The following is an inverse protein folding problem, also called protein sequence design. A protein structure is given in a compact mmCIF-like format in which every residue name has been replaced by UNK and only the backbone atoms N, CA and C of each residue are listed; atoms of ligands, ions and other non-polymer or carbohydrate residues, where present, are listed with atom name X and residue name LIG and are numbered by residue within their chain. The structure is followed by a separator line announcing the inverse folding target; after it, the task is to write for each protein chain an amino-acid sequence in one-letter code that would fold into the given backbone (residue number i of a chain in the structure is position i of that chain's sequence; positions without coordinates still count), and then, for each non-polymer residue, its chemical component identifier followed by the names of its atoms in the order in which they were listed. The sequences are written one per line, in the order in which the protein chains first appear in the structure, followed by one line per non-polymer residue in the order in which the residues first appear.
data_IF_537585580691
#
_entry.id   IF_537585580691
#
_cell.length_a   1.000
_cell.length_b   1.000
_cell.length_c   1.000
_cell.angle_alpha   90.00
_cell.angle_beta   90.00
_cell.angle_gamma   90.00
#
_symmetry.space_group_name_H-M   'P 1'
#
loop_
_entity.id
_entity.type
_entity.pdbx_description
1 polymer ?
#
# COMPACT_ATOMS: atom_id res chain seq x y z
N UNK A 1 28.84 3.27 0.43
CA UNK A 1 27.95 2.64 0.21
C UNK A 1 26.52 3.25 -0.50
N UNK A 2 25.61 2.38 -1.56
CA UNK A 2 24.51 3.41 -2.05
C UNK A 2 23.60 4.15 -1.13
N UNK A 3 23.27 3.37 0.69
CA UNK A 3 22.88 4.02 1.67
C UNK A 3 23.61 5.35 1.78
N UNK A 4 24.76 5.41 2.03
CA UNK A 4 25.78 6.69 2.58
C UNK A 4 25.28 7.62 1.34
N UNK A 5 25.01 7.28 0.00
CA UNK A 5 24.91 8.57 -0.82
C UNK A 5 23.32 9.01 -0.58
N UNK A 6 22.37 7.82 -0.58
CA UNK A 6 21.24 8.50 -0.43
C UNK A 6 21.16 9.39 1.32
N UNK A 7 21.30 9.14 2.24
CA UNK A 7 22.05 10.10 3.19
C UNK A 7 22.45 11.35 2.63
N UNK A 8 23.20 11.72 2.34
CA UNK A 8 23.85 13.11 1.46
C UNK A 8 22.66 13.69 0.71
N UNK A 9 22.42 13.11 -0.23
CA UNK A 9 21.39 13.38 -0.88
C UNK A 9 20.18 14.08 -0.47
N UNK A 10 19.57 13.31 0.26
CA UNK A 10 18.27 13.93 1.12
C UNK A 10 18.46 14.95 2.35
N UNK A 11 19.70 15.17 3.06
CA UNK A 11 20.31 16.41 3.90
C UNK A 11 20.63 17.45 3.07
N UNK A 12 21.18 17.21 1.80
CA UNK A 12 21.20 18.01 0.62
C UNK A 12 20.44 19.08 0.12
N UNK A 13 19.16 17.82 0.19
CA UNK A 13 17.75 18.74 -0.57
C UNK A 13 18.17 18.04 -1.72
N UNK A 14 18.79 17.25 -2.23
CA UNK A 14 18.91 16.48 -3.77
C UNK A 14 17.91 15.41 -3.72
N UNK A 15 16.36 15.93 -3.82
CA UNK A 15 15.50 14.73 -4.25
C UNK A 15 15.86 14.19 -5.45
N UNK A 16 16.09 14.64 -6.38
CA UNK A 16 15.80 13.75 -8.14
C UNK A 16 16.61 12.67 -7.72
N UNK A 17 18.03 13.15 -7.17
CA UNK A 17 19.46 12.38 -7.09
C UNK A 17 18.71 10.95 -6.08
N UNK A 18 18.54 11.48 -4.97
CA UNK A 18 17.96 10.71 -3.84
C UNK A 18 17.11 9.63 -4.79
N UNK A 19 15.84 9.72 -5.96
CA UNK A 19 15.10 8.65 -6.07
C UNK A 19 15.99 7.48 -6.88
N UNK A 20 16.56 8.25 -8.00
CA UNK A 20 17.74 7.65 -8.77
C UNK A 20 18.48 6.63 -7.49
N UNK A 21 18.88 7.47 -6.61
CA UNK A 21 19.44 6.10 -5.66
C UNK A 21 18.40 4.86 -4.88
N UNK A 22 17.53 5.94 -4.83
CA UNK A 22 16.23 4.53 -3.99
C UNK A 22 16.22 3.60 -5.15
N UNK A 23 15.55 4.24 -6.29
CA UNK A 23 15.35 2.89 -7.37
C UNK A 23 15.96 1.70 -7.18
N UNK A 24 17.80 2.33 -7.38
CA UNK A 24 18.99 1.35 -8.02
C UNK A 24 18.93 0.30 -6.74
N UNK A 25 18.81 0.94 -5.67
CA UNK A 25 18.55 0.06 -4.06
C UNK A 25 17.45 -1.76 -4.39
N UNK A 26 16.50 -0.35 -4.67
CA UNK A 26 15.44 -1.23 -4.99
C UNK A 26 15.32 -2.72 -6.22
N UNK A 27 16.15 -2.41 -7.32
CA UNK A 27 16.55 -2.71 -8.09
C UNK A 27 18.15 -4.13 -7.88
N UNK A 28 18.98 -3.61 -7.02
CA UNK A 28 20.02 -4.55 -6.23
C UNK A 28 18.96 -5.48 -5.48
N UNK A 29 17.95 -5.18 -4.88
CA UNK A 29 17.05 -5.92 -3.69
C UNK A 29 18.42 -6.17 -2.40
N UNK A 30 18.93 -5.02 -2.04
CA UNK A 30 20.16 -4.73 -0.95
C UNK A 30 19.23 -4.79 0.45
N UNK A 31 18.51 -6.72 0.87
CA UNK A 31 18.41 -6.54 2.31
C UNK A 31 18.47 -5.51 3.45
N UNK A 32 19.88 -5.26 3.38
CA UNK A 32 20.69 -4.53 4.34
C UNK A 32 19.78 -3.23 4.82
N UNK A 33 19.42 -2.48 3.70
CA UNK A 33 19.07 -1.21 3.49
C UNK A 33 17.62 -1.24 3.89
N UNK A 34 17.10 -1.95 4.30
CA UNK A 34 15.53 -1.94 4.32
C UNK A 34 15.39 -1.11 5.77
N UNK A 35 15.58 -1.49 6.74
CA UNK A 35 15.61 -0.81 8.12
C UNK A 35 15.88 0.79 7.69
N UNK A 36 16.55 1.17 7.15
CA UNK A 36 16.86 2.29 6.88
C UNK A 36 16.08 3.22 5.63
N UNK A 37 15.49 2.58 4.57
CA UNK A 37 14.47 3.13 3.61
C UNK A 37 13.22 3.05 4.36
N UNK A 38 12.64 1.72 5.67
CA UNK A 38 11.31 1.99 6.27
C UNK A 38 11.52 3.65 7.06
N UNK A 39 12.24 3.74 7.74
CA UNK A 39 12.81 4.99 8.52
C UNK A 39 12.67 6.50 7.70
N UNK A 40 12.97 6.06 6.61
CA UNK A 40 13.06 7.25 5.36
C UNK A 40 11.40 7.45 5.28
N UNK A 41 10.58 6.16 4.79
CA UNK A 41 9.43 5.89 4.61
C UNK A 41 8.39 6.49 5.52
N UNK A 42 8.13 6.05 6.60
CA UNK A 42 7.60 6.79 7.74
C UNK A 42 7.98 8.06 8.25
N UNK A 43 8.73 8.74 8.01
CA UNK A 43 9.28 9.98 8.23
C UNK A 43 9.06 10.90 7.36
N UNK A 44 9.02 10.49 6.52
CA UNK A 44 8.91 11.48 4.56
C UNK A 44 7.71 12.46 4.93
N UNK A 45 7.88 13.71 4.40
CA UNK A 45 6.06 14.10 4.14
C UNK A 45 6.37 14.68 2.57
N UNK A 46 7.10 14.06 1.95
CA UNK A 46 6.92 14.55 0.51
C UNK A 46 6.32 13.09 -0.31
N UNK A 47 5.29 13.09 -0.98
CA UNK A 47 5.04 12.10 -1.51
C UNK A 47 5.59 11.44 -2.65
N UNK A 48 6.12 12.24 -3.57
CA UNK A 48 6.86 11.39 -4.27
C UNK A 48 8.56 10.99 -3.69
N UNK A 49 9.09 10.69 -2.67
CA UNK A 49 9.72 10.32 -2.05
C UNK A 49 9.00 9.20 -1.35
N UNK A 50 8.08 9.04 -0.79
CA UNK A 50 7.54 8.30 -0.18
C UNK A 50 7.07 7.07 -1.12
N UNK A 51 6.71 7.55 -2.20
CA UNK A 51 6.33 6.46 -3.29
C UNK A 51 7.47 5.25 -3.69
N UNK A 52 8.48 6.04 -3.92
CA UNK A 52 10.06 6.09 -4.48
C UNK A 52 10.15 4.92 -3.37
N UNK A 53 10.10 5.15 -2.05
CA UNK A 53 10.91 4.24 -0.72
C UNK A 53 9.58 3.02 -0.67
N UNK A 54 8.43 3.08 -1.10
CA UNK A 54 7.47 2.45 -1.31
C UNK A 54 7.59 1.28 -2.51
N UNK A 55 7.84 1.42 -3.21
CA UNK A 55 8.34 0.98 -4.35
C UNK A 55 9.29 0.11 -4.17
N UNK A 56 10.71 0.80 -3.87
CA UNK A 56 11.94 0.08 -3.75
C UNK A 56 11.61 -0.58 -2.57
N UNK A 57 11.17 -0.85 -1.75
CA UNK A 57 10.69 -2.07 -0.67
C UNK A 57 10.35 -2.78 -1.32
N UNK A 58 8.81 -2.49 -2.21
CA UNK A 58 8.15 -3.63 -2.89
C UNK A 58 9.25 -4.47 -3.05
N UNK A 59 9.95 -3.92 -4.42
CA UNK A 59 11.19 -4.72 -5.35
C UNK A 59 12.42 -5.79 -4.48
N UNK A 60 12.54 -4.86 -3.42
CA UNK A 60 13.28 -6.25 -2.37
C UNK A 60 12.57 -7.13 -1.70
N UNK A 61 11.40 -7.02 -1.49
CA UNK A 61 10.82 -7.90 -1.13
C UNK A 61 10.53 -8.59 0.38
N UNK A 62 11.07 -7.41 1.20
CA UNK A 62 11.11 -7.93 2.84
C UNK A 62 10.22 -7.59 3.76
N UNK A 63 9.95 -8.80 4.06
CA UNK A 63 7.95 -8.33 4.99
C UNK A 63 8.49 -7.56 5.70
N UNK A 64 9.54 -6.88 6.56
CA UNK A 64 9.44 -6.02 7.39
C UNK A 64 8.80 -4.37 6.80
N UNK A 65 8.98 -4.47 5.95
CA UNK A 65 7.58 -3.33 4.86
C UNK A 65 6.00 -3.38 5.00
N UNK A 66 5.89 -4.52 5.43
CA UNK A 66 4.33 -4.53 5.05
C UNK A 66 3.73 -3.99 6.41
N UNK A 67 4.22 -3.67 7.57
CA UNK A 67 4.04 -3.41 8.63
C UNK A 67 3.87 -1.78 8.26
N UNK A 68 4.95 -1.23 7.98
CA UNK A 68 4.88 -0.05 7.95
C UNK A 68 4.32 0.61 6.56
N UNK A 69 3.85 -0.17 5.71
CA UNK A 69 3.28 0.24 4.48
C UNK A 69 1.71 -0.02 4.60
N UNK A 70 1.33 -0.58 5.65
CA UNK A 70 -0.15 -0.78 6.34
C UNK A 70 -0.51 0.57 7.13
N UNK A 71 0.51 0.70 8.04
CA UNK A 71 0.35 1.88 9.21
C UNK A 71 0.42 3.20 8.25
N UNK A 72 1.09 3.02 7.06
CA UNK A 72 1.10 4.70 6.55
C UNK A 72 -0.71 4.33 5.25
N UNK A 73 -0.92 3.47 5.34
CA UNK A 73 -2.41 3.31 4.76
C UNK A 73 -3.31 3.65 5.49
N UNK A 74 -3.20 3.72 7.11
CA UNK A 74 -4.03 4.23 8.14
C UNK A 74 -3.88 6.39 8.47
N UNK A 75 -2.40 6.32 7.99
CA UNK A 75 -2.27 7.98 8.39
C UNK A 75 -3.31 8.95 7.89
N UNK A 76 -3.05 9.99 8.27
CA UNK A 76 -3.64 11.04 7.88
C UNK A 76 -2.99 11.87 6.90
N UNK A 77 -1.48 11.46 6.77
CA UNK A 77 -0.12 11.95 6.10
C UNK A 77 -0.51 11.35 4.11
N UNK A 78 -1.36 10.66 4.41
CA UNK A 78 -1.48 9.84 2.65
C UNK A 78 -2.73 9.48 2.43
N UNK A 79 -3.74 10.10 2.99
CA UNK A 79 -5.30 10.73 2.64
C UNK A 79 -5.44 11.06 1.41
N UNK A 80 -4.60 11.26 0.15
CA UNK A 80 -4.87 11.39 -1.12
C UNK A 80 -3.66 10.60 -2.16
N UNK A 81 -3.02 9.81 -1.48
CA UNK A 81 -1.55 9.69 -2.19
C UNK A 81 -1.11 7.93 -0.98
N UNK A 82 -2.34 7.27 -1.21
CA UNK A 82 -2.07 5.65 -0.57
C UNK A 82 -1.96 4.72 -1.96
N UNK A 83 -2.33 5.36 -2.95
CA UNK A 83 -2.18 4.44 -4.31
C UNK A 83 -1.27 3.51 -4.53
N UNK A 84 0.21 4.14 -4.46
CA UNK A 84 1.71 3.55 -4.53
C UNK A 84 1.51 2.74 -3.33
N UNK A 85 1.41 3.20 -1.82
CA UNK A 85 1.51 1.97 -0.88
C UNK A 85 0.21 0.54 -0.88
N UNK A 86 -0.70 0.34 -1.45
CA UNK A 86 -1.49 -0.51 -1.93
C UNK A 86 -0.50 -1.04 -3.33
N UNK A 87 -0.45 -0.30 -3.96
CA UNK A 87 0.33 -1.52 -5.26
C UNK A 87 1.68 -1.83 -4.34
N UNK A 88 2.44 -1.18 -3.92
CA UNK A 88 3.87 -1.69 -3.25
C UNK A 88 3.71 -3.04 -2.58
N UNK A 89 1.78 -3.24 -2.19
CA UNK A 89 1.31 -4.50 -0.71
C UNK A 89 1.11 -5.72 -1.77
N UNK A 90 0.50 -5.56 -3.19
CA UNK A 90 0.93 -6.50 -3.92
C UNK A 90 1.73 -7.91 -3.73
N UNK A 91 3.02 -6.99 -3.81
CA UNK A 91 4.08 -7.87 -3.82
C UNK A 91 4.26 -8.83 -2.37
N UNK A 92 3.26 -8.78 -1.28
CA UNK A 92 3.75 -9.07 -0.02
C UNK A 92 2.03 -9.84 0.31
N UNK A 93 2.32 -10.91 0.78
CA UNK A 93 1.33 -11.85 1.35
C UNK A 93 0.59 -10.67 2.87
N UNK A 94 -0.18 -9.64 2.52
CA UNK A 94 -0.92 -8.98 3.20
C UNK A 94 -2.51 -9.97 3.91
N UNK A 95 -3.36 -10.50 3.33
CA UNK A 95 -4.53 -11.00 3.49
C UNK A 95 -4.98 -11.13 5.27
N UNK A 96 -4.00 -11.31 5.96
CA UNK A 96 -4.53 -10.86 7.38
C UNK A 96 -4.91 -9.21 7.24
N UNK A 97 -4.38 -8.52 7.16
CA UNK A 97 -5.39 -6.53 6.56
C UNK A 97 -6.40 -6.67 5.74
N UNK A 98 -6.87 -8.08 5.41
CA UNK A 98 -7.90 -7.44 4.05
C UNK A 98 -9.56 -6.72 4.53
N UNK A 99 -9.55 -7.00 5.65
CA UNK A 99 -10.52 -5.39 6.90
C UNK A 99 -10.41 -4.57 6.68
N UNK A 100 -8.91 -3.90 6.39
CA UNK A 100 -8.54 -2.81 6.49
C UNK A 100 -8.22 -2.39 5.33
N UNK A 101 -8.16 -2.93 4.51
CA UNK A 101 -7.94 -3.13 2.90
C UNK A 101 -9.11 -2.83 2.23
N UNK A 102 -10.32 -3.64 2.81
CA UNK A 102 -11.60 -3.74 2.15
C UNK A 102 -12.42 -2.23 2.85
N UNK A 103 -11.65 -1.16 3.94
CA UNK A 103 -12.53 -0.29 4.70
C UNK A 103 -12.13 1.00 3.04
N UNK A 104 -10.88 0.83 2.59
CA UNK A 104 -10.41 1.61 1.53
C UNK A 104 -11.11 1.48 0.48
N UNK A 105 -11.62 0.43 0.20
CA UNK A 105 -12.85 0.72 -1.09
C UNK A 105 -13.88 1.98 -0.92
N UNK A 106 -14.07 2.20 0.05
CA UNK A 106 -15.33 3.42 0.49
C UNK A 106 -14.77 4.40 0.23
N UNK A 107 -13.66 4.69 0.47
CA UNK A 107 -12.85 6.56 0.16
C UNK A 107 -13.34 7.00 -1.19
N UNK A 108 -13.32 8.17 -1.21
CA UNK A 108 -13.75 9.02 -2.39
C UNK A 108 -13.04 9.38 -2.94
N UNK A 109 -11.34 8.93 -3.37
CA UNK A 109 -10.16 8.90 -4.17
C UNK A 109 -10.20 7.43 -4.94
N UNK A 110 -10.86 7.58 -6.35
CA UNK A 110 -11.46 6.52 -6.84
C UNK A 110 -9.91 5.50 -7.21
N UNK A 111 -8.26 6.09 -7.50
CA UNK A 111 -7.55 5.28 -7.07
C UNK A 111 -7.36 4.51 -6.55
N UNK A 112 -7.29 5.06 -5.34
CA UNK A 112 -7.26 4.29 -4.25
C UNK A 112 -8.56 3.26 -3.77
N UNK A 113 -9.81 3.55 -4.20
CA UNK A 113 -10.28 2.29 -4.32
C UNK A 113 -10.19 1.60 -5.40
N UNK A 114 -9.95 1.65 -6.07
CA UNK A 114 -9.51 0.39 -7.27
C UNK A 114 -8.22 -0.31 -7.24
N UNK A 115 -7.45 0.08 -6.74
CA UNK A 115 -6.21 -0.37 -5.78
C UNK A 115 -6.32 -1.37 -4.63
N UNK A 116 -7.24 -0.82 -3.74
CA UNK A 116 -7.75 -1.36 -2.43
C UNK A 116 -8.49 -2.88 -3.24
N UNK A 117 -9.77 -2.56 -3.86
CA UNK A 117 -9.94 -3.92 -5.11
C UNK A 117 -9.00 -4.62 -5.15
N UNK A 118 -8.20 -4.33 -6.47
CA UNK A 118 -6.86 -5.10 -6.94
C UNK A 118 -6.36 -5.82 -5.79
N UNK A 119 -5.77 -5.22 -5.06
CA UNK A 119 -4.97 -6.04 -3.93
C UNK A 119 -5.79 -6.89 -3.16
N UNK A 120 -7.24 -6.75 -2.84
CA UNK A 120 -7.63 -7.66 -2.53
C UNK A 120 -8.27 -8.96 -3.22
N UNK A 121 -8.39 -8.29 -4.28
CA UNK A 121 -8.38 -9.72 -5.53
C UNK A 121 -7.21 -10.22 -5.93
N UNK A 122 -5.93 -9.89 -5.53
CA UNK A 122 -4.53 -11.07 -5.41
C UNK A 122 -4.39 -11.36 -4.02
N UNK A 123 -5.03 -10.99 -3.07
CA UNK A 123 -4.78 -11.92 -2.01
C UNK A 123 -6.24 -12.90 -1.33
N UNK A 124 -7.15 -13.40 -2.57
CA UNK A 124 -8.13 -13.99 -1.95
C UNK A 124 -7.84 -15.39 -2.04
N UNK A 125 -6.85 -16.55 -2.23
CA UNK A 125 -6.55 -17.28 -2.12
C UNK A 125 -6.40 -17.26 -0.44
N UNK A 126 -5.46 -16.46 0.05
CA UNK A 126 -4.66 -16.38 1.74
C UNK A 126 -5.89 -15.56 2.60
N UNK A 127 -7.17 -15.56 2.10
CA UNK A 127 -8.00 -14.81 2.88
C UNK A 127 -9.30 -15.96 3.38
N UNK A 128 -9.25 -15.75 4.43
CA UNK A 128 -10.41 -16.85 5.51
C UNK A 128 -11.59 -16.45 5.14
N UNK A 129 -12.78 -17.75 4.53
CA UNK A 129 -13.95 -17.36 4.77
C UNK A 129 -14.54 -16.83 5.67
N UNK A 130 -13.97 -16.87 7.03
CA UNK A 130 -14.63 -15.81 7.82
C UNK A 130 -14.17 -14.55 7.85
N UNK A 131 -12.87 -14.27 7.09
CA UNK A 131 -12.89 -12.73 7.08
C UNK A 131 -13.60 -12.55 6.15
N UNK A 132 -13.40 -13.18 4.67
CA UNK A 132 -14.17 -13.08 3.22
C UNK A 132 -16.07 -12.10 4.25
N UNK A 133 -16.43 -13.56 4.82
CA UNK A 133 -17.70 -13.00 5.27
C UNK A 133 -18.22 -11.60 6.35
N UNK A 134 -16.56 -11.17 6.53
CA UNK A 134 -17.01 -10.20 7.54
C UNK A 134 -16.74 -8.79 6.71
N UNK A 135 -15.96 -8.66 5.49
CA UNK A 135 -15.49 -8.05 4.59
C UNK A 135 -16.90 -7.54 3.61
N UNK A 136 -17.51 -8.34 3.53
CA UNK A 136 -18.89 -8.48 2.67
C UNK A 136 -20.12 -7.89 3.75
N UNK A 137 -19.89 -7.83 4.87
CA UNK A 137 -20.83 -7.27 5.77
C UNK A 137 -20.53 -6.03 5.67
N UNK A 138 -19.28 -5.44 5.85
CA UNK A 138 -18.71 -4.15 5.69
C UNK A 138 -19.44 -3.32 4.66
N UNK A 139 -19.04 -3.55 3.42
CA UNK A 139 -19.39 -3.16 2.04
C UNK A 139 -20.97 -3.37 1.71
N UNK A 140 -21.70 -4.25 2.85
CA UNK A 140 -23.42 -3.94 2.39
C UNK A 140 -23.70 -3.07 3.72
N UNK A 141 -22.83 -3.13 4.62
CA UNK A 141 -23.60 -1.32 5.43
C UNK A 141 -23.17 -0.32 4.71
N UNK A 142 -22.21 -0.14 4.03
CA UNK A 142 -21.71 0.93 3.25
C UNK A 142 -22.41 1.40 1.76
N UNK A 143 -22.58 0.16 1.66
CA UNK A 143 -23.26 0.28 0.11
C UNK A 143 -25.01 0.85 0.47
N UNK A 144 -25.60 0.93 1.76
CA UNK A 144 -26.89 1.62 2.31
C UNK A 144 -26.94 3.11 2.40
N UNK A 145 -25.40 3.49 2.31
CA UNK A 145 -24.92 5.12 2.94
C UNK A 145 -24.59 5.33 1.65
N UNK A 146 -24.25 4.79 0.82
CA UNK A 146 -23.45 5.26 -0.57
C UNK A 146 -24.33 4.73 -1.93
N UNK A 147 -25.08 5.55 -2.38
CA UNK A 147 -26.37 5.45 -3.28
C UNK A 147 -25.30 5.80 -4.77
N UNK A 148 -24.31 6.33 -4.60
CA UNK A 148 -23.33 6.54 -5.69
C UNK A 148 -22.74 5.87 -6.15
N UNK A 149 -22.13 4.58 -4.98
CA UNK A 149 -21.24 3.62 -4.62
C UNK A 149 -22.08 2.13 -5.45
N UNK A 150 -22.99 2.28 -5.95
CA UNK A 150 -23.64 1.09 -5.86
C UNK A 150 -22.79 0.07 -6.64
N UNK A 151 -22.60 0.58 -7.55
CA UNK A 151 -22.06 -0.16 -9.37
C UNK A 151 -20.35 -0.79 -8.38
N UNK A 152 -19.93 0.08 -7.68
CA UNK A 152 -19.00 -0.77 -7.98
C UNK A 152 -18.37 -1.71 -6.29
N UNK A 153 -18.84 -1.09 -5.31
CA UNK A 153 -19.54 -1.98 -4.08
C UNK A 153 -20.38 -3.15 -4.46
N UNK A 154 -21.06 -3.64 -5.25
CA UNK A 154 -21.54 -4.73 -5.82
C UNK A 154 -20.63 -5.28 -6.18
N UNK A 155 -20.02 -5.03 -7.22
CA UNK A 155 -18.91 -5.33 -7.78
C UNK A 155 -17.70 -6.31 -6.73
N UNK A 156 -17.18 -5.52 -5.72
CA UNK A 156 -16.61 -5.87 -4.58
C UNK A 156 -16.89 -6.86 -3.63
N UNK A 157 -18.53 -6.99 -3.49
CA UNK A 157 -19.29 -8.19 -3.25
C UNK A 157 -18.98 -9.10 -3.95
N UNK A 158 -19.42 -9.56 -5.40
CA UNK A 158 -19.29 -10.26 -6.08
C UNK A 158 -17.76 -11.10 -6.03
N UNK A 159 -16.57 -9.85 -5.88
CA UNK A 159 -15.18 -10.60 -5.54
C UNK A 159 -15.03 -11.55 -4.64
N UNK A 160 -15.36 -11.27 -3.56
CA UNK A 160 -15.36 -12.45 -2.03
C UNK A 160 -16.56 -13.56 -2.57
N UNK A 161 -17.45 -13.18 -3.05
CA UNK A 161 -18.14 -14.51 -3.87
C UNK A 161 -17.79 -15.58 -4.71
N UNK A 162 -17.08 -14.87 -5.44
CA UNK A 162 -16.69 -15.49 -6.54
C UNK A 162 -15.38 -16.65 -6.44
N UNK A 163 -14.67 -16.11 -4.99
CA UNK A 163 -13.37 -16.72 -4.78
C UNK A 163 -13.26 -16.81 -3.29
#
# INVERSE_FOLDING_TARGET
MLLDKLKKELNNGGLENALDTIEKIGLMQDYTTVPTLINYLVSTNNNMLRDALAIALADIGDHQAIEPLIGLLKSPKTLKSRGTLLYALESFNCSNYAELITELLFENNFEVSRQAFILLEAQMLHISNDVKTECIKRIKQELRKTPDKVQFLTESIDLFLDN
#
